data_IF_807217287491
#
_entry.id   IF_807217287491
#
_cell.length_a   1.000
_cell.length_b   1.000
_cell.length_c   1.000
_cell.angle_alpha   90.00
_cell.angle_beta   90.00
_cell.angle_gamma   90.00
#
_symmetry.space_group_name_H-M   'P 1'
#
loop_
_entity.id
_entity.type
_entity.pdbx_description
1 polymer ?
#
# COMPACT_ATOMS: atom_id res chain seq x y z
N UNK A 1 14.89 20.51 12.69
CA UNK A 1 15.85 19.16 12.61
C UNK A 1 14.64 18.84 11.80
N UNK A 2 16.02 18.10 10.30
CA UNK A 2 15.27 17.94 9.12
C UNK A 2 15.50 16.29 9.35
N UNK A 3 15.10 15.56 9.12
CA UNK A 3 15.18 13.66 8.78
C UNK A 3 15.24 13.46 7.57
N UNK A 4 16.83 12.28 7.09
CA UNK A 4 16.87 12.19 5.93
C UNK A 4 15.79 10.92 5.20
N UNK A 5 15.22 10.57 4.15
CA UNK A 5 15.13 9.72 3.35
C UNK A 5 14.74 8.41 4.50
N UNK A 6 16.38 8.20 4.72
CA UNK A 6 16.62 6.91 5.28
C UNK A 6 16.36 6.36 6.83
N UNK A 7 16.45 7.91 7.19
CA UNK A 7 15.47 7.96 9.33
C UNK A 7 13.86 7.87 8.80
N UNK A 8 13.20 8.66 7.54
CA UNK A 8 11.80 8.45 7.98
C UNK A 8 11.24 6.65 7.34
N UNK A 9 11.97 6.24 6.41
CA UNK A 9 12.04 4.29 6.08
C UNK A 9 11.85 3.95 7.51
N UNK A 10 13.10 4.61 8.32
CA UNK A 10 13.07 3.27 9.85
C UNK A 10 12.01 3.86 10.51
N UNK A 11 11.73 5.03 10.80
CA UNK A 11 10.37 5.55 11.69
C UNK A 11 9.17 4.75 11.13
N UNK A 12 8.74 4.74 9.74
CA UNK A 12 7.56 4.35 9.04
C UNK A 12 8.05 2.77 8.95
N UNK A 13 8.70 1.84 9.57
CA UNK A 13 8.55 0.58 9.53
C UNK A 13 7.58 0.30 9.98
N UNK A 14 7.26 0.42 11.54
CA UNK A 14 6.50 -0.57 11.98
C UNK A 14 5.03 -0.14 11.72
N UNK A 15 4.59 0.64 10.30
CA UNK A 15 3.35 0.69 9.97
C UNK A 15 3.30 -0.13 8.48
N UNK A 16 3.28 -1.56 8.93
CA UNK A 16 3.26 -2.78 8.32
C UNK A 16 2.24 -3.04 7.41
N UNK A 17 2.27 -3.54 5.95
CA UNK A 17 1.24 -3.70 4.73
C UNK A 17 1.19 -4.93 4.80
N UNK A 18 -0.22 -5.25 5.39
CA UNK A 18 -0.50 -6.43 4.91
C UNK A 18 -1.79 -6.64 4.21
N UNK A 19 -1.45 -8.34 3.44
CA UNK A 19 -2.99 -8.47 2.70
C UNK A 19 -3.09 -10.22 2.52
N UNK A 20 -4.23 -9.49 2.35
CA UNK A 20 -5.41 -11.16 2.56
C UNK A 20 -5.75 -11.80 1.28
N UNK A 21 -5.66 -12.47 0.92
CA UNK A 21 -5.89 -13.27 -0.19
C UNK A 21 -7.10 -14.62 -0.43
N UNK A 22 -7.49 -15.13 -1.36
CA UNK A 22 -8.08 -16.59 -2.05
C UNK A 22 -8.24 -16.80 -2.84
N UNK A 23 -8.04 -17.95 -3.22
CA UNK A 23 -8.19 -18.60 -4.12
C UNK A 23 -9.22 -19.01 -4.84
N UNK A 24 -9.39 -18.55 -6.54
CA UNK A 24 -10.81 -19.22 -6.91
C UNK A 24 -10.56 -20.45 -7.29
N UNK A 25 -12.01 -21.10 -7.70
CA UNK A 25 -11.85 -22.19 -8.78
C UNK A 25 -10.70 -22.08 -9.78
N UNK A 26 -10.54 -21.49 -10.50
CA UNK A 26 -9.84 -21.53 -11.54
C UNK A 26 -7.94 -21.31 -11.31
N UNK A 27 -7.73 -21.08 -10.23
CA UNK A 27 -7.03 -21.13 -9.20
C UNK A 27 -6.19 -19.73 -9.66
N UNK A 28 -6.67 -18.63 -10.13
CA UNK A 28 -6.22 -17.49 -10.04
C UNK A 28 -6.51 -16.43 -8.35
N UNK A 29 -5.63 -15.95 -7.85
CA UNK A 29 -5.92 -15.05 -6.49
C UNK A 29 -6.27 -14.09 -6.64
N UNK A 30 -7.56 -13.44 -5.81
CA UNK A 30 -7.81 -12.25 -5.59
C UNK A 30 -7.65 -11.43 -3.94
N UNK A 31 -7.46 -10.33 -3.78
CA UNK A 31 -6.94 -10.06 -2.43
C UNK A 31 -7.29 -8.88 -2.26
N UNK A 32 -7.22 -8.07 -0.90
CA UNK A 32 -6.96 -6.93 -0.85
C UNK A 32 -6.06 -6.47 0.30
N UNK A 33 -5.71 -4.87 0.85
CA UNK A 33 -4.89 -4.44 1.12
C UNK A 33 -5.27 -4.20 2.75
N UNK A 34 -5.46 -4.96 4.15
CA UNK A 34 -5.93 -5.11 5.38
C UNK A 34 -6.16 -3.74 5.99
N UNK A 35 -5.06 -2.85 5.88
CA UNK A 35 -5.03 -1.43 6.14
C UNK A 35 -5.72 -0.66 5.68
N UNK A 36 -6.18 -0.78 3.82
CA UNK A 36 -6.76 0.03 3.22
C UNK A 36 -7.88 -1.50 2.14
N UNK A 37 -8.55 -1.47 2.78
CA UNK A 37 -9.75 -2.47 2.29
C UNK A 37 -10.30 -2.23 0.99
N UNK A 38 -10.31 -0.48 0.35
CA UNK A 38 -10.93 -0.15 -0.93
C UNK A 38 -9.96 -0.73 -1.88
N UNK A 39 -9.01 -1.22 -1.50
CA UNK A 39 -7.91 -1.29 -2.22
C UNK A 39 -7.81 -3.20 -2.87
N UNK A 40 -8.02 -3.45 -3.97
CA UNK A 40 -8.49 -4.98 -4.24
C UNK A 40 -7.79 -4.88 -5.65
N UNK A 41 -7.25 -6.17 -5.56
CA UNK A 41 -6.70 -6.89 -7.18
C UNK A 41 -6.51 -8.45 -7.19
N UNK A 42 -6.35 -8.61 -8.12
CA UNK A 42 -6.21 -10.18 -9.00
C UNK A 42 -5.06 -10.35 -9.22
N UNK A 43 -4.87 -12.03 -9.71
CA UNK A 43 -2.97 -12.50 -10.08
C UNK A 43 -3.19 -14.06 -10.38
N UNK A 44 -2.41 -14.27 -11.27
CA UNK A 44 -2.20 -15.64 -11.79
C UNK A 44 -1.04 -16.74 -10.47
N UNK A 45 -0.98 -15.42 -10.00
CA UNK A 45 0.25 -15.79 -8.53
C UNK A 45 0.42 -14.67 -7.66
N UNK A 46 0.78 -15.03 -6.31
CA UNK A 46 0.70 -14.23 -5.71
C UNK A 46 1.94 -13.41 -6.10
N UNK A 47 3.06 -13.26 -6.39
CA UNK A 47 4.10 -12.21 -6.79
C UNK A 47 2.64 -11.54 -8.04
N UNK A 48 2.26 -11.72 -8.74
CA UNK A 48 1.51 -10.58 -9.91
C UNK A 48 0.37 -10.08 -8.70
N UNK A 49 -0.37 -10.80 -7.78
CA UNK A 49 -1.27 -10.07 -6.98
C UNK A 49 -0.47 -8.96 -6.45
N UNK A 50 0.58 -9.31 -5.42
CA UNK A 50 1.17 -8.05 -4.68
C UNK A 50 1.53 -6.93 -5.93
N UNK A 51 2.50 -7.46 -7.05
CA UNK A 51 2.48 -6.10 -8.14
C UNK A 51 1.58 -5.44 -8.12
N UNK A 52 -0.05 -6.01 -8.16
CA UNK A 52 -1.05 -5.59 -8.45
C UNK A 52 -2.08 -4.28 -7.28
N UNK A 53 -1.88 -4.59 -6.46
CA UNK A 53 -1.87 -4.28 -5.15
C UNK A 53 -1.00 -2.98 -4.83
N UNK A 54 0.38 -3.03 -5.46
CA UNK A 54 1.37 -2.25 -5.46
C UNK A 54 0.88 -1.14 -6.24
N UNK A 55 1.13 -1.52 -7.14
CA UNK A 55 0.29 -0.68 -8.20
C UNK A 55 -0.72 0.49 -8.15
N UNK A 56 -1.89 -0.43 -7.71
CA UNK A 56 -3.11 0.36 -7.16
C UNK A 56 -2.93 1.27 -5.66
N UNK A 57 -1.72 0.65 -4.81
CA UNK A 57 -1.73 1.62 -3.65
C UNK A 57 -0.84 2.76 -3.95
N UNK A 58 0.27 2.39 -5.12
CA UNK A 58 1.13 3.75 -5.68
C UNK A 58 0.45 4.93 -6.32
N UNK A 59 -0.96 4.33 -6.59
CA UNK A 59 -1.83 5.46 -7.11
C UNK A 59 -2.78 6.16 -6.33
N UNK A 60 -2.95 5.37 -5.38
CA UNK A 60 -3.92 6.01 -4.47
C UNK A 60 -3.34 7.21 -3.83
N UNK A 61 -1.64 6.57 -2.92
CA UNK A 61 -1.26 7.10 -2.55
C UNK A 61 -0.78 8.68 -2.98
N UNK A 62 -0.54 8.82 -4.96
CA UNK A 62 -0.48 9.96 -5.28
C UNK A 62 -1.66 10.42 -5.55
N UNK A 63 -2.70 10.36 -5.24
CA UNK A 63 -4.07 10.97 -5.40
C UNK A 63 -3.97 11.62 -4.07
N UNK A 64 -4.34 10.69 -2.96
CA UNK A 64 -4.11 10.93 -1.15
C UNK A 64 -3.13 12.46 -1.46
N UNK A 65 -1.75 12.24 -1.85
CA UNK A 65 -1.33 13.29 -1.55
C UNK A 65 -1.57 14.87 -2.19
N UNK A 66 -1.95 14.42 -3.56
CA UNK A 66 -2.42 15.92 -4.48
C UNK A 66 -4.01 16.37 -3.71
N UNK A 67 -4.43 15.61 -2.99
CA UNK A 67 -5.44 15.88 -2.57
C UNK A 67 -5.96 15.71 -0.99
N UNK A 68 -4.67 15.98 -0.12
CA UNK A 68 -4.21 15.75 1.40
C UNK A 68 -5.52 16.16 1.90
N UNK A 69 -5.87 17.23 2.03
CA UNK A 69 -6.41 18.41 2.97
C UNK A 69 -7.57 17.33 3.04
N UNK A 70 -8.63 16.63 2.20
CA UNK A 70 -9.45 16.52 1.67
C UNK A 70 -9.61 14.83 2.49
N UNK A 71 -8.69 14.02 1.65
CA UNK A 71 -8.47 12.77 2.53
C UNK A 71 -8.37 12.47 3.92
N UNK A 72 -6.93 13.31 4.19
CA UNK A 72 -6.41 13.17 5.54
C UNK A 72 -7.91 13.62 6.65
N UNK A 73 -8.79 14.53 6.33
CA UNK A 73 -9.63 14.71 6.90
C UNK A 73 -10.86 14.05 6.85
N UNK A 74 -11.07 13.14 6.31
CA UNK A 74 -11.66 12.26 5.85
C UNK A 74 -12.27 10.94 7.10
N UNK A 75 -12.84 11.01 8.10
CA UNK A 75 -12.91 10.12 9.05
C UNK A 75 -12.08 8.57 8.98
N UNK A 76 -12.65 7.77 7.91
CA UNK A 76 -12.16 6.70 7.81
C UNK A 76 -10.44 6.34 6.57
N UNK A 77 -10.57 7.45 6.41
CA UNK A 77 -9.04 8.33 5.44
C UNK A 77 -7.63 8.52 6.42
N UNK A 78 -8.31 9.13 7.35
CA UNK A 78 -7.08 10.08 8.35
C UNK A 78 -5.99 8.81 8.77
N UNK A 79 -6.56 7.66 9.03
CA UNK A 79 -5.46 6.35 9.52
C UNK A 79 -4.68 5.46 8.24
N UNK A 80 -5.13 6.49 7.41
CA UNK A 80 -4.40 5.78 5.98
C UNK A 80 -3.08 6.66 5.61
N UNK A 81 -2.63 7.81 6.16
CA UNK A 81 -1.28 8.79 5.89
C UNK A 81 -0.29 8.02 6.25
N UNK A 82 -0.02 7.44 7.36
CA UNK A 82 1.01 6.66 8.01
C UNK A 82 1.77 5.94 6.77
N UNK A 83 0.86 4.88 6.09
CA UNK A 83 0.97 4.00 4.78
C UNK A 83 1.32 4.82 3.21
N UNK A 84 0.28 5.61 3.38
CA UNK A 84 0.53 6.87 2.20
C UNK A 84 2.29 7.12 2.22
N UNK A 85 2.62 7.75 3.13
CA UNK A 85 3.96 8.13 3.55
C UNK A 85 4.91 7.34 3.44
N UNK A 86 4.70 5.93 3.90
CA UNK A 86 5.97 4.99 4.05
C UNK A 86 5.84 4.71 2.25
N UNK A 87 4.94 4.44 1.30
CA UNK A 87 4.73 3.85 0.06
C UNK A 87 5.16 5.08 -0.75
N UNK A 88 4.78 6.35 -1.02
CA UNK A 88 5.87 7.64 -0.71
C UNK A 88 7.58 7.85 -1.35
N UNK A 89 8.10 7.33 0.15
CA UNK A 89 9.14 7.19 0.18
C UNK A 89 10.12 5.84 -0.75
N UNK A 90 9.35 4.78 -1.31
CA UNK A 90 9.94 3.90 -2.40
C UNK A 90 10.27 4.48 -3.76
N UNK A 91 11.47 3.70 -4.35
CA UNK A 91 11.67 4.16 -5.65
C UNK A 91 11.29 3.55 -6.86
N UNK A 92 10.17 2.65 -6.58
CA UNK A 92 10.02 1.45 -7.45
C UNK A 92 8.53 0.80 -7.44
N UNK A 93 8.31 0.22 -7.87
CA UNK A 93 6.96 -0.43 -7.85
C UNK A 93 7.01 -1.96 -7.05
N UNK A 94 8.22 -2.19 -7.03
CA UNK A 94 8.86 -3.92 -6.36
C UNK A 94 9.25 -2.83 -5.39
N UNK A 95 9.74 -2.39 -4.67
CA UNK A 95 9.78 -1.78 -3.33
C UNK A 95 8.97 -1.80 -2.83
N UNK A 96 7.47 -1.54 -3.39
CA UNK A 96 6.12 -1.14 -2.38
C UNK A 96 6.19 -2.49 -2.30
N UNK A 97 5.91 -3.63 -3.83
CA UNK A 97 5.11 -4.84 -3.74
C UNK A 97 6.17 -5.85 -2.80
N UNK A 98 7.19 -5.80 -2.41
CA UNK A 98 7.99 -6.09 -1.13
C UNK A 98 7.77 -6.14 0.08
N UNK A 99 6.92 -4.85 0.16
CA UNK A 99 6.73 -4.63 1.68
C UNK A 99 5.18 -5.25 2.37
N UNK A 100 4.59 -6.22 1.39
CA UNK A 100 3.64 -6.46 1.91
C UNK A 100 3.63 -8.60 2.49
N UNK A 101 3.18 -9.06 3.43
CA UNK A 101 3.36 -9.49 4.24
C UNK A 101 1.95 -10.25 3.93
N UNK A 102 1.73 -11.25 4.23
CA UNK A 102 0.83 -12.36 4.08
C UNK A 102 0.73 -12.92 5.92
#
# INVERSE_FOLDING_TARGET
MAFSKQQMKELLSVYELTFEYEQDEDGRYAGSIEQIRDIVADGETIDELKLELARQLIEYAIDYENNYFRYYNTSNRHKHAPYILRVLLEDDLESVAGMFHA
#
